data_IF_600517847129
#
_entry.id   IF_600517847129
#
_cell.length_a   1.000
_cell.length_b   1.000
_cell.length_c   1.000
_cell.angle_alpha   90.00
_cell.angle_beta   90.00
_cell.angle_gamma   90.00
#
_symmetry.space_group_name_H-M   'P 1'
#
loop_
_entity.id
_entity.type
_entity.pdbx_description
1 polymer ?
#
# COMPACT_ATOMS: atom_id res chain seq x y z
N UNK A 1 24.86 0.99 15.43
CA UNK A 1 24.66 1.17 14.15
C UNK A 1 23.46 2.32 13.76
N UNK A 2 24.16 2.98 12.94
CA UNK A 2 23.68 4.38 11.93
C UNK A 2 22.42 4.01 10.91
N UNK A 3 21.39 4.33 10.74
CA UNK A 3 20.87 4.45 9.42
C UNK A 3 21.54 4.99 8.50
N UNK A 4 21.00 4.67 7.17
CA UNK A 4 21.11 5.56 6.04
C UNK A 4 20.24 6.11 5.57
N UNK A 5 19.90 6.79 4.34
CA UNK A 5 19.04 7.77 3.58
C UNK A 5 18.30 6.84 3.36
N UNK A 6 18.63 5.55 2.73
CA UNK A 6 17.94 4.37 2.31
C UNK A 6 16.96 3.63 3.33
N UNK A 7 17.67 3.62 4.33
CA UNK A 7 16.94 3.03 5.73
C UNK A 7 15.68 3.75 6.36
N UNK A 8 16.35 4.88 5.94
CA UNK A 8 15.23 6.25 6.26
C UNK A 8 14.31 6.40 5.85
N UNK A 9 14.48 6.11 3.94
CA UNK A 9 12.95 6.47 3.32
C UNK A 9 12.19 5.12 3.66
N UNK A 10 12.52 3.94 3.53
CA UNK A 10 12.04 2.56 3.49
C UNK A 10 10.63 2.79 4.92
N UNK A 11 11.84 3.37 5.85
CA UNK A 11 11.12 3.14 7.42
C UNK A 11 10.07 4.23 7.49
N UNK A 12 10.01 5.85 6.29
CA UNK A 12 8.96 6.19 6.36
C UNK A 12 8.45 5.81 5.43
N UNK A 13 8.02 5.12 4.88
CA UNK A 13 7.26 4.44 3.58
C UNK A 13 6.38 3.80 4.25
N UNK A 14 7.26 2.90 5.05
CA UNK A 14 6.81 1.78 6.08
C UNK A 14 6.02 2.16 7.27
N UNK A 15 5.90 3.03 7.99
CA UNK A 15 5.46 4.06 9.11
C UNK A 15 4.52 5.13 8.45
N UNK A 16 4.23 5.66 7.37
CA UNK A 16 3.89 6.76 7.07
C UNK A 16 2.32 6.35 5.57
N UNK A 17 2.58 5.93 4.89
CA UNK A 17 2.62 5.46 3.29
C UNK A 17 1.90 4.20 3.34
N UNK A 18 2.33 3.17 3.76
CA UNK A 18 1.86 1.15 3.34
C UNK A 18 2.06 0.88 4.31
N UNK A 19 1.17 -0.27 5.11
CA UNK A 19 1.55 -0.67 6.22
C UNK A 19 2.31 -1.81 6.12
N UNK A 20 2.70 -2.75 4.99
CA UNK A 20 3.98 -3.38 4.84
C UNK A 20 4.51 -3.74 3.22
N UNK A 21 5.99 -4.17 3.36
CA UNK A 21 6.04 -4.42 2.21
C UNK A 21 6.86 -5.46 1.80
N UNK A 22 7.04 -6.14 0.17
CA UNK A 22 7.72 -7.30 0.45
C UNK A 22 9.37 -6.99 0.26
N UNK A 23 10.28 -8.27 0.48
CA UNK A 23 11.61 -7.93 0.45
C UNK A 23 11.54 -7.72 -1.58
N UNK A 24 10.92 -8.15 -2.29
CA UNK A 24 11.06 -7.69 -4.18
C UNK A 24 10.64 -6.37 -4.28
N UNK A 25 9.76 -5.87 -3.40
CA UNK A 25 9.21 -4.44 -3.58
C UNK A 25 10.02 -3.51 -3.22
N UNK A 26 10.68 -3.83 -2.09
CA UNK A 26 11.91 -3.39 -1.62
C UNK A 26 12.92 -3.07 -2.16
N UNK A 27 13.63 -4.07 -2.59
CA UNK A 27 14.77 -4.43 -3.37
C UNK A 27 14.44 -4.09 -4.44
N UNK A 28 13.48 -3.64 -5.69
CA UNK A 28 12.90 -2.99 -6.81
C UNK A 28 13.17 -1.43 -6.75
N UNK A 29 12.93 -1.20 -5.51
CA UNK A 29 12.34 0.64 -5.27
C UNK A 29 13.87 1.30 -5.01
N UNK A 30 14.47 0.49 -3.63
CA UNK A 30 15.76 1.00 -3.45
C UNK A 30 17.47 0.50 -3.77
N UNK A 31 17.21 -0.22 -4.33
CA UNK A 31 18.12 -0.88 -4.95
C UNK A 31 17.94 -1.10 -6.29
N UNK A 32 19.23 -1.60 -7.26
CA UNK A 32 18.99 -2.03 -8.33
C UNK A 32 18.19 -3.63 -8.54
N UNK A 33 17.19 -3.48 -9.32
CA UNK A 33 16.42 -4.74 -9.77
C UNK A 33 17.19 -5.93 -10.50
N UNK A 34 17.76 -6.27 -9.44
CA UNK A 34 19.09 -7.56 -10.35
C UNK A 34 18.98 -8.70 -9.01
N UNK A 35 19.57 -9.92 -9.25
CA UNK A 35 19.23 -10.90 -8.05
C UNK A 35 20.42 -10.26 -7.00
N UNK A 36 21.38 -9.65 -7.94
CA UNK A 36 22.60 -9.09 -6.35
C UNK A 36 22.04 -7.95 -5.53
N UNK A 37 21.26 -7.11 -6.18
CA UNK A 37 20.59 -6.35 -5.36
C UNK A 37 19.85 -6.58 -4.54
N UNK A 38 18.50 -7.74 -4.70
CA UNK A 38 17.70 -8.59 -4.10
C UNK A 38 18.05 -9.04 -2.56
N UNK A 39 19.49 -10.08 -3.52
CA UNK A 39 20.28 -10.16 -2.02
C UNK A 39 21.42 -9.15 -1.06
N UNK A 40 21.65 -8.31 -1.53
CA UNK A 40 22.13 -6.83 -0.60
C UNK A 40 20.94 -6.61 -0.16
N UNK A 41 19.72 -6.11 -0.17
CA UNK A 41 18.55 -5.58 0.08
C UNK A 41 18.49 -6.44 1.49
N UNK A 42 18.19 -7.97 1.38
CA UNK A 42 17.89 -8.97 2.46
C UNK A 42 18.76 -8.65 3.24
N UNK A 43 20.39 -8.85 3.01
CA UNK A 43 21.28 -8.58 4.15
C UNK A 43 20.96 -7.57 4.69
N UNK A 44 20.67 -6.29 4.50
CA UNK A 44 20.76 -4.81 5.21
C UNK A 44 19.26 -4.98 6.23
N UNK A 45 18.13 -5.88 5.47
CA UNK A 45 16.55 -5.79 6.20
C UNK A 45 17.08 -6.69 7.27
N UNK A 46 17.96 -7.66 7.09
CA UNK A 46 18.12 -8.61 8.38
C UNK A 46 18.37 -7.87 9.17
N UNK A 47 19.26 -6.95 9.14
CA UNK A 47 19.94 -6.17 10.49
C UNK A 47 18.89 -5.20 10.94
N UNK A 48 18.25 -4.55 10.17
CA UNK A 48 16.99 -3.43 10.66
C UNK A 48 15.69 -4.30 11.17
N UNK A 49 15.82 -5.98 11.34
CA UNK A 49 14.94 -6.75 11.97
C UNK A 49 15.18 -7.51 12.62
N UNK A 50 16.51 -7.55 13.10
CA UNK A 50 17.04 -8.11 14.00
C UNK A 50 16.62 -7.80 15.89
N UNK A 51 15.87 -7.95 16.24
CA UNK A 51 15.32 -8.63 17.85
C UNK A 51 16.46 -7.91 18.63
N UNK A 52 17.52 -8.64 18.49
CA UNK A 52 18.79 -8.45 19.72
C UNK A 52 19.24 -7.41 18.73
N UNK A 53 19.34 -6.60 18.01
CA UNK A 53 19.85 -5.54 17.51
C UNK A 53 18.74 -4.18 18.41
N UNK A 54 19.88 -3.23 18.85
CA UNK A 54 19.46 -1.83 19.54
C UNK A 54 18.69 -1.01 18.81
N UNK A 55 19.05 -1.94 17.06
CA UNK A 55 18.49 -1.14 15.64
C UNK A 55 17.19 -1.87 15.53
N UNK A 56 16.50 -2.38 15.85
CA UNK A 56 15.44 -3.02 15.85
C UNK A 56 13.87 -2.72 15.33
N UNK A 57 14.14 -1.96 13.91
CA UNK A 57 13.42 -1.03 13.91
C UNK A 57 12.27 -1.30 12.89
N UNK A 58 12.06 -2.59 12.15
CA UNK A 58 11.44 -3.14 11.23
C UNK A 58 11.16 -4.88 11.56
N UNK A 59 9.92 -5.24 11.59
CA UNK A 59 9.57 -6.72 11.71
C UNK A 59 9.51 -7.47 10.73
N UNK A 60 10.61 -8.82 10.35
CA UNK A 60 10.25 -9.06 9.11
C UNK A 60 9.26 -10.66 9.49
N UNK A 61 8.33 -10.69 8.69
CA UNK A 61 7.14 -11.74 8.72
C UNK A 61 7.06 -12.87 7.41
N UNK A 62 6.64 -14.16 7.46
CA UNK A 62 6.41 -14.50 6.57
C UNK A 62 4.86 -14.97 6.28
N UNK A 63 4.24 -14.50 5.23
CA UNK A 63 3.05 -14.68 4.82
C UNK A 63 2.68 -15.23 3.55
N UNK A 64 1.15 -15.81 3.35
CA UNK A 64 0.94 -16.37 1.93
C UNK A 64 0.34 -14.89 1.40
N UNK A 65 0.73 -14.85 0.30
CA UNK A 65 0.07 -13.65 -0.80
C UNK A 65 0.20 -13.95 -1.93
N UNK A 66 -0.82 -13.88 -2.78
CA UNK A 66 -0.89 -13.90 -4.24
C UNK A 66 0.57 -13.13 -4.79
N UNK A 67 1.58 -13.79 -5.91
CA UNK A 67 1.90 -12.52 -6.89
C UNK A 67 1.47 -11.68 -7.18
N UNK A 68 2.33 -10.43 -7.10
CA UNK A 68 1.93 -9.18 -7.75
C UNK A 68 1.81 -8.59 -8.86
N UNK A 69 0.31 -8.40 -9.00
CA UNK A 69 -0.42 -8.11 -10.15
C UNK A 69 0.99 -6.94 -10.93
N UNK A 70 1.03 -7.02 -12.06
CA UNK A 70 1.68 -5.58 -12.83
C UNK A 70 0.55 -4.38 -13.05
N UNK A 71 0.51 -3.45 -12.18
CA UNK A 71 -0.43 -2.41 -12.28
C UNK A 71 0.39 -1.06 -12.65
N UNK A 72 0.18 -1.61 -13.75
CA UNK A 72 0.45 -0.19 -14.79
C UNK A 72 -0.24 1.01 -14.75
N UNK A 73 -1.44 1.06 -14.29
CA UNK A 73 -2.28 2.07 -14.07
C UNK A 73 -3.88 1.49 -13.83
N UNK A 74 -4.30 2.61 -13.39
CA UNK A 74 -5.99 2.52 -12.69
C UNK A 74 -6.54 1.79 -14.10
N UNK A 75 -8.03 0.60 -13.62
CA UNK A 75 -8.37 -0.37 -14.31
C UNK A 75 -9.79 0.59 -14.85
N UNK A 76 -9.78 1.86 -13.93
CA UNK A 76 -11.00 2.58 -14.01
C UNK A 76 -10.92 3.81 -13.19
N UNK A 77 -11.25 5.29 -14.11
CA UNK A 77 -11.34 5.98 -13.48
C UNK A 77 -12.72 6.95 -13.14
N UNK A 78 -12.84 7.52 -12.23
CA UNK A 78 -14.48 8.02 -12.20
C UNK A 78 -14.21 10.01 -11.69
N UNK A 79 -14.38 10.58 -12.12
CA UNK A 79 -14.91 12.01 -11.81
C UNK A 79 -16.56 11.99 -11.42
N UNK A 80 -16.40 13.16 -10.32
CA UNK A 80 -18.48 13.98 -9.57
C UNK A 80 -18.95 14.15 -11.29
N UNK A 81 -20.08 14.16 -11.49
CA UNK A 81 -20.82 14.33 -12.79
C UNK A 81 -20.87 12.85 -13.95
N UNK A 82 -20.15 12.11 -14.06
CA UNK A 82 -19.78 11.17 -14.58
C UNK A 82 -20.67 10.34 -14.55
N UNK A 83 -21.35 9.14 -15.74
CA UNK A 83 -22.20 8.19 -15.81
C UNK A 83 -21.30 7.32 -14.51
N UNK A 84 -22.36 6.78 -13.74
CA UNK A 84 -22.14 5.32 -12.95
C UNK A 84 -21.39 3.89 -14.12
N UNK A 85 -20.21 3.69 -13.52
CA UNK A 85 -19.78 2.31 -14.48
C UNK A 85 -20.82 1.05 -14.34
N UNK A 86 -20.45 0.63 -15.41
CA UNK A 86 -21.12 -0.92 -15.09
C UNK A 86 -20.68 -2.26 -14.40
N UNK A 87 -20.74 -1.98 -12.85
CA UNK A 87 -20.23 -2.63 -11.93
C UNK A 87 -19.78 -3.87 -11.99
N UNK A 88 -20.56 -4.84 -12.94
CA UNK A 88 -20.36 -6.26 -13.09
C UNK A 88 -19.48 -6.49 -13.83
N UNK A 89 -19.27 -5.29 -14.99
CA UNK A 89 -18.03 -5.59 -16.14
C UNK A 89 -16.51 -5.16 -15.34
N UNK A 90 -16.70 -4.25 -14.54
CA UNK A 90 -15.65 -3.83 -13.51
C UNK A 90 -15.23 -4.94 -12.80
N UNK A 91 -16.27 -5.78 -12.09
CA UNK A 91 -15.86 -6.47 -11.02
C UNK A 91 -14.98 -7.75 -11.84
N UNK A 92 -15.56 -8.08 -12.93
CA UNK A 92 -15.25 -9.11 -13.67
C UNK A 92 -13.84 -8.83 -14.24
N UNK A 93 -13.24 -7.81 -14.39
CA UNK A 93 -12.14 -7.37 -15.12
C UNK A 93 -11.28 -7.20 -13.97
N UNK A 94 -11.46 -7.23 -12.57
CA UNK A 94 -10.42 -6.59 -11.42
C UNK A 94 -10.48 -8.36 -11.04
N UNK A 95 -11.60 -9.15 -11.00
CA UNK A 95 -11.28 -10.67 -10.51
C UNK A 95 -10.68 -11.49 -11.40
N UNK A 96 -10.40 -11.42 -13.17
CA UNK A 96 -9.97 -11.99 -14.21
C UNK A 96 -8.33 -12.13 -14.14
N UNK A 97 -8.09 -10.88 -13.02
CA UNK A 97 -6.22 -10.51 -13.13
C UNK A 97 -5.79 -11.59 -12.20
N UNK A 98 -6.85 -12.12 -10.81
CA UNK A 98 -6.15 -13.32 -9.76
C UNK A 98 -6.02 -14.43 -10.96
N UNK A 99 -4.85 -15.17 -11.40
CA UNK A 99 -4.69 -16.01 -11.78
C UNK A 99 -3.85 -17.64 -11.28
N UNK A 100 -2.92 -16.28 -10.28
CA UNK A 100 -1.81 -17.69 -9.47
C UNK A 100 -2.43 -17.64 -8.58
N UNK A 101 -1.60 -19.07 -7.89
CA UNK A 101 -2.12 -19.23 -6.29
C UNK A 101 -0.85 -18.25 -5.12
N UNK A 102 -1.72 -18.15 -3.80
CA UNK A 102 -0.67 -17.29 -2.82
C UNK A 102 0.14 -18.65 -2.91
N UNK A 103 1.78 -17.79 -2.69
CA UNK A 103 3.13 -18.40 -2.28
C UNK A 103 3.75 -17.43 -0.83
N UNK A 104 4.15 -18.23 -0.25
CA UNK A 104 4.65 -17.65 0.70
C UNK A 104 6.19 -16.53 0.41
N UNK A 105 5.67 -15.50 0.47
CA UNK A 105 6.19 -14.36 0.82
C UNK A 105 6.86 -13.47 2.21
N UNK A 106 8.13 -12.74 1.92
CA UNK A 106 8.63 -12.37 2.83
C UNK A 106 8.32 -10.96 3.19
N UNK A 107 7.67 -10.90 3.96
CA UNK A 107 7.24 -8.87 3.74
C UNK A 107 8.32 -8.35 5.20
N UNK A 108 7.98 -6.84 5.77
CA UNK A 108 8.54 -5.87 6.47
C UNK A 108 7.45 -5.10 6.70
N UNK A 109 7.56 -4.96 8.10
CA UNK A 109 6.23 -3.73 8.83
C UNK A 109 7.08 -3.07 9.63
N UNK A 110 7.13 -1.98 9.67
CA UNK A 110 7.73 -1.32 11.00
C UNK A 110 7.15 -1.18 12.52
N UNK A 111 8.16 -1.30 13.61
CA UNK A 111 8.17 -1.72 14.51
C UNK A 111 7.38 -0.26 15.05
N UNK A 112 6.75 -0.43 16.50
CA UNK A 112 6.44 0.67 17.24
C UNK A 112 7.45 1.57 17.80
N UNK A 113 8.83 0.80 17.81
CA UNK A 113 10.26 1.87 18.03
C UNK A 113 10.25 2.95 16.64
N UNK A 114 9.84 2.00 15.20
CA UNK A 114 10.11 2.83 14.23
C UNK A 114 8.89 3.69 14.54
N UNK A 115 7.99 3.76 14.60
CA UNK A 115 6.40 4.61 14.72
C UNK A 115 7.29 5.65 15.73
N UNK A 116 7.36 5.27 16.51
CA UNK A 116 7.78 6.88 17.82
C UNK A 116 9.15 7.40 17.13
N UNK A 117 9.58 6.97 16.58
CA UNK A 117 11.03 7.57 16.13
C UNK A 117 10.77 8.27 14.98
N UNK A 118 9.82 7.93 13.98
CA UNK A 118 9.44 8.46 12.87
C UNK A 118 7.99 9.64 12.81
N UNK A 119 7.71 9.30 14.13
CA UNK A 119 6.20 10.22 13.64
C UNK A 119 4.99 9.37 13.07
N UNK A 120 4.59 7.80 13.34
CA UNK A 120 4.04 7.08 12.06
C UNK A 120 3.55 5.94 13.24
N UNK A 121 3.12 4.94 12.31
CA UNK A 121 2.29 3.95 12.53
C UNK A 121 3.00 2.70 12.41
N UNK A 122 3.03 1.52 13.17
CA UNK A 122 3.83 0.82 12.89
C UNK A 122 3.22 -0.69 14.53
N UNK A 123 4.02 -1.10 14.89
CA UNK A 123 3.58 -2.26 15.69
C UNK A 123 3.06 -3.65 15.29
N UNK A 124 1.85 -4.38 15.47
CA UNK A 124 1.46 -5.88 15.01
C UNK A 124 0.89 -5.53 13.71
N UNK A 125 1.21 -6.63 12.90
CA UNK A 125 -0.15 -6.67 12.01
C UNK A 125 -1.29 -7.35 12.45
N UNK A 126 -1.96 -6.64 12.33
CA UNK A 126 -3.54 -6.79 13.26
C UNK A 126 -4.50 -8.18 12.10
N UNK A 127 -4.24 -7.65 10.52
CA UNK A 127 -5.11 -8.46 9.81
C UNK A 127 -4.24 -9.74 8.99
N UNK A 128 -3.55 -10.34 9.16
CA UNK A 128 -2.56 -10.98 8.51
C UNK A 128 -3.00 -11.80 6.84
N UNK A 129 -4.45 -12.38 6.89
CA UNK A 129 -5.01 -12.71 5.61
C UNK A 129 -4.95 -11.76 4.65
N UNK A 130 -5.38 -10.49 5.24
CA UNK A 130 -4.71 -8.96 4.20
C UNK A 130 -3.76 -8.98 3.22
N UNK A 131 -2.83 -9.54 3.86
CA UNK A 131 -1.20 -9.21 2.87
C UNK A 131 -1.09 -9.31 1.39
N UNK A 132 -2.11 -10.01 0.82
CA UNK A 132 -2.42 -9.82 -0.51
C UNK A 132 -2.78 -7.99 -1.32
N UNK A 133 -3.86 -8.04 -0.18
CA UNK A 133 -4.28 -6.52 -0.37
C UNK A 133 -3.34 -5.49 0.00
N UNK A 134 -2.76 -5.71 1.45
CA UNK A 134 -2.01 -4.48 1.29
C UNK A 134 -0.55 -4.08 0.63
N UNK A 135 -0.13 -5.56 0.34
CA UNK A 135 0.95 -5.71 -0.79
C UNK A 135 0.83 -4.39 -2.19
N UNK A 136 -0.53 -4.86 -2.04
CA UNK A 136 -0.47 -4.40 -3.97
C UNK A 136 -0.89 -2.98 -3.90
N UNK A 137 -1.73 -2.33 -3.05
CA UNK A 137 -2.07 -1.20 -2.13
C UNK A 137 -0.06 -0.12 -2.06
N UNK A 138 0.34 -1.30 -2.00
CA UNK A 138 1.88 -0.42 -1.49
C UNK A 138 2.17 -0.61 -2.76
N UNK A 139 1.99 -1.24 -3.79
CA UNK A 139 2.46 -1.43 -5.19
C UNK A 139 1.83 0.03 -5.48
N UNK A 140 0.83 -0.01 -5.46
CA UNK A 140 0.16 1.51 -5.93
C UNK A 140 1.09 2.83 -5.52
N UNK A 141 1.48 2.78 -4.33
CA UNK A 141 2.23 3.88 -3.90
C UNK A 141 3.44 3.61 -4.04
N UNK A 142 4.25 2.84 -4.78
CA UNK A 142 6.00 2.76 -5.16
C UNK A 142 5.73 3.23 -6.35
N UNK A 143 4.67 2.45 -7.15
CA UNK A 143 4.16 3.04 -8.66
C UNK A 143 4.18 4.73 -7.95
N UNK A 144 3.43 5.36 -7.79
CA UNK A 144 3.31 6.76 -7.62
C UNK A 144 5.03 7.00 -6.76
N UNK A 145 5.35 6.72 -6.67
CA UNK A 145 7.11 7.39 -5.76
C UNK A 145 7.94 7.41 -6.46
N UNK A 146 7.66 6.61 -7.88
CA UNK A 146 8.61 6.41 -9.21
C UNK A 146 7.98 7.40 -10.33
N UNK A 147 6.82 7.43 -10.66
CA UNK A 147 6.36 8.09 -11.81
C UNK A 147 6.25 9.48 -11.24
N UNK A 148 5.34 9.14 -9.96
CA UNK A 148 4.71 10.75 -9.63
C UNK A 148 5.02 11.09 -7.88
N UNK A 149 6.32 11.50 -7.93
CA UNK A 149 6.79 11.72 -6.77
C UNK A 149 5.31 12.88 -5.75
N UNK A 150 5.19 13.79 -6.33
CA UNK A 150 4.28 14.80 -6.00
C UNK A 150 2.91 14.17 -5.15
N UNK A 151 2.54 13.18 -6.28
CA UNK A 151 1.03 12.53 -6.03
C UNK A 151 1.77 12.03 -4.69
N UNK A 152 2.63 10.97 -4.71
CA UNK A 152 2.85 9.97 -3.15
C UNK A 152 3.51 10.61 -2.10
N UNK A 153 3.94 12.27 -2.44
CA UNK A 153 3.89 13.16 -1.10
C UNK A 153 3.35 12.75 -0.08
N UNK A 154 1.91 13.17 -1.12
CA UNK A 154 -0.06 13.92 -0.90
C UNK A 154 -0.81 12.57 -0.39
N UNK A 155 -0.11 11.11 -0.81
CA UNK A 155 -0.75 9.83 -0.56
C UNK A 155 -0.89 9.97 0.95
N UNK A 156 -1.77 9.18 1.60
CA UNK A 156 -2.21 9.30 2.73
C UNK A 156 -3.26 7.51 3.24
N UNK A 157 -2.52 7.08 3.74
CA UNK A 157 -2.97 5.57 3.74
C UNK A 157 -4.39 5.58 4.86
N UNK A 158 -4.68 4.20 5.21
CA UNK A 158 -6.39 3.58 5.73
C UNK A 158 -5.49 4.13 7.24
N UNK A 159 -4.77 3.62 7.29
CA UNK A 159 -4.32 3.78 9.07
C UNK A 159 -4.10 5.37 9.46
N UNK A 160 -4.02 5.62 9.07
CA UNK A 160 -4.09 7.62 9.09
C UNK A 160 -5.01 8.24 9.89
N UNK A 161 -6.06 7.63 9.08
CA UNK A 161 -7.46 8.63 9.30
C UNK A 161 -8.70 7.46 9.94
N UNK A 162 -8.08 5.83 9.93
CA UNK A 162 -8.96 5.07 10.91
C UNK A 162 -9.43 5.86 12.06
N UNK A 163 -8.53 6.02 12.97
CA UNK A 163 -8.74 6.88 13.70
C UNK A 163 -9.78 7.81 14.00
N UNK A 164 -9.77 8.73 13.62
CA UNK A 164 -10.93 9.93 12.93
C UNK A 164 -12.03 9.18 12.05
N UNK A 165 -12.55 8.38 11.47
CA UNK A 165 -13.45 7.98 10.88
C UNK A 165 -14.09 6.80 11.50
N UNK A 166 -15.09 6.81 12.87
CA UNK A 166 -15.65 5.62 13.04
C UNK A 166 -16.82 5.47 12.42
N UNK A 167 -17.19 4.57 11.90
CA UNK A 167 -18.11 3.88 11.44
C UNK A 167 -18.67 4.53 9.92
N UNK A 168 -17.59 4.70 8.88
CA UNK A 168 -17.49 5.32 7.81
C UNK A 168 -16.91 4.12 6.81
N UNK A 169 -16.72 3.85 5.68
CA UNK A 169 -16.20 3.24 5.02
C UNK A 169 -14.84 4.03 4.83
N UNK A 170 -13.78 2.96 4.76
CA UNK A 170 -12.16 3.69 4.53
C UNK A 170 -11.41 3.09 3.07
N UNK A 171 -11.51 4.14 2.43
CA UNK A 171 -11.03 4.02 1.58
C UNK A 171 -9.13 3.51 1.88
N UNK A 172 -8.76 2.90 0.41
CA UNK A 172 -7.43 1.98 1.08
C UNK A 172 -6.48 3.17 0.98
N UNK A 173 -6.55 3.75 0.13
CA UNK A 173 -5.77 5.35 0.43
C UNK A 173 -6.69 6.45 -0.30
N UNK A 174 -5.87 7.59 -0.03
CA UNK A 174 -6.37 8.82 -0.80
C UNK A 174 -5.26 9.58 -1.39
N UNK A 175 -5.27 10.49 -2.11
CA UNK A 175 -4.29 11.91 -2.19
C UNK A 175 -5.19 13.08 -1.57
N UNK A 176 -4.60 14.28 -0.94
CA UNK A 176 -4.82 15.13 -0.64
C UNK A 176 -4.22 16.21 -1.12
N UNK A 177 -4.94 17.53 -1.45
CA UNK A 177 -4.21 18.79 -2.54
C UNK A 177 -3.53 19.23 -1.12
N UNK A 178 -3.03 20.30 -1.45
CA UNK A 178 -2.32 21.39 -0.67
C UNK A 178 -2.94 22.04 0.93
N UNK A 179 -4.12 21.85 0.68
CA UNK A 179 -4.90 22.37 1.96
C UNK A 179 -5.39 21.23 2.44
N UNK A 180 -5.09 20.06 2.57
CA UNK A 180 -5.05 18.70 3.19
C UNK A 180 -6.57 18.37 2.78
N UNK A 181 -7.39 19.02 2.08
CA UNK A 181 -8.64 17.86 1.63
C UNK A 181 -8.15 16.84 0.67
N UNK A 182 -9.43 15.77 0.77
CA UNK A 182 -9.50 14.48 -0.52
C UNK A 182 -9.66 15.02 -1.13
N UNK A 183 -8.38 15.18 -2.19
CA UNK A 183 -8.71 15.15 -4.08
C UNK A 183 -9.40 14.18 -4.47
N UNK A 184 -8.23 12.60 -3.97
CA UNK A 184 -8.84 11.62 -4.97
C UNK A 184 -8.76 10.18 -4.19
N UNK A 185 -9.48 9.59 -4.24
CA UNK A 185 -9.55 7.95 -3.40
C UNK A 185 -8.94 6.93 -4.26
N UNK A 186 -8.12 6.36 -3.75
CA UNK A 186 -7.25 4.96 -4.27
C UNK A 186 -8.00 4.58 -3.52
N UNK A 187 -8.55 2.93 -4.76
CA UNK A 187 -8.51 1.21 -4.28
C UNK A 187 -8.25 0.62 -5.04
N UNK A 188 -7.78 -0.54 -4.31
CA UNK A 188 -7.33 -1.51 -4.99
C UNK A 188 -8.10 -2.95 -5.08
N UNK A 189 -8.83 -2.90 -6.20
CA UNK A 189 -9.78 -3.63 -6.72
C UNK A 189 -9.29 -5.28 -6.71
N UNK A 190 -9.54 -5.58 -5.28
CA UNK A 190 -8.80 -7.48 -5.35
C UNK A 190 -10.44 -8.17 -6.09
N UNK A 191 -10.57 -9.00 -5.37
CA UNK A 191 -11.42 -10.01 -6.20
C UNK A 191 -12.75 -9.65 -5.41
N UNK A 192 -13.48 -8.26 -5.57
CA UNK A 192 -14.40 -7.25 -5.52
C UNK A 192 -15.60 -8.16 -6.38
N UNK A 193 -16.86 -8.17 -5.42
CA UNK A 193 -17.73 -8.53 -6.59
C UNK A 193 -18.75 -7.31 -6.66
N UNK A 194 -19.53 -7.35 -8.13
CA UNK A 194 -20.23 -6.15 -8.27
C UNK A 194 -20.49 -4.89 -7.28
N UNK A 195 -21.45 -5.88 -5.88
CA UNK A 195 -21.78 -4.96 -5.04
C UNK A 195 -20.80 -4.58 -4.24
N UNK A 196 -19.72 -4.81 -4.17
CA UNK A 196 -18.22 -3.94 -3.59
C UNK A 196 -18.22 -2.70 -4.56
N UNK A 197 -18.11 -3.02 -5.83
CA UNK A 197 -17.55 -2.06 -6.34
C UNK A 197 -18.72 -0.66 -6.81
N UNK A 198 -19.76 -1.33 -6.65
CA UNK A 198 -21.20 -0.29 -6.34
C UNK A 198 -20.89 0.33 -5.06
N UNK A 199 -20.48 -0.33 -3.54
CA UNK A 199 -20.44 0.82 -2.29
C UNK A 199 -19.31 1.42 -2.94
N UNK A 200 -18.00 1.18 -3.32
CA UNK A 200 -17.14 2.17 -3.65
C UNK A 200 -17.37 3.47 -4.20
N UNK A 201 -18.39 3.11 -5.33
CA UNK A 201 -18.86 4.26 -6.27
C UNK A 201 -20.01 5.15 -5.41
N UNK A 202 -20.83 4.32 -4.96
CA UNK A 202 -21.90 5.17 -3.68
C UNK A 202 -20.99 6.06 -2.91
N UNK A 203 -20.44 5.97 -2.49
CA UNK A 203 -19.58 6.62 -1.22
C UNK A 203 -18.60 7.63 -1.73
N UNK A 204 -18.20 7.53 -2.76
CA UNK A 204 -17.65 8.64 -3.78
C UNK A 204 -18.33 9.83 -4.09
N UNK A 205 -19.77 9.00 -4.76
CA UNK A 205 -20.72 10.09 -5.36
C UNK A 205 -21.29 10.67 -4.27
N UNK A 206 -21.88 10.29 -3.16
CA UNK A 206 -22.68 11.10 -2.01
C UNK A 206 -21.08 12.20 -0.98
N UNK A 207 -20.04 11.57 -1.50
CA UNK A 207 -18.91 12.94 -1.01
C UNK A 207 -18.33 13.34 -2.09
N UNK A 208 -18.61 13.41 -3.43
CA UNK A 208 -18.81 14.33 -4.62
C UNK A 208 -17.21 14.03 -4.60
N UNK A 209 -16.46 13.16 -4.19
CA UNK A 209 -14.95 12.29 -4.48
C UNK A 209 -14.46 12.02 -6.25
N UNK A 210 -13.36 12.18 -6.68
CA UNK A 210 -13.26 11.11 -7.56
C UNK A 210 -12.53 10.46 -7.15
N UNK A 211 -12.50 8.89 -7.84
CA UNK A 211 -11.91 7.59 -7.56
C UNK A 211 -10.85 6.88 -8.69
N UNK A 212 -9.89 6.28 -8.10
CA UNK A 212 -9.41 5.42 -9.24
C UNK A 212 -9.49 4.39 -8.49
N UNK A 213 -9.84 2.82 -9.70
CA UNK A 213 -9.69 1.68 -8.95
C UNK A 213 -8.77 1.27 -9.93
N UNK A 214 -7.65 0.58 -9.29
CA UNK A 214 -6.80 0.23 -9.34
C UNK A 214 -6.94 -1.82 -9.56
#
# INVERSE_FOLDING_TARGET
>A
MQLTDRDREILIALTHKVRLLSLEQIARTWWTDSPSGIATARKRLAVLADPASRSYVMQRLKLNAHPELALDGPIFLWQPGEPAPHFGALSYRLKKRWNEAPKPTTVYIATEKAARYFGGFGGKLRRPLQATHDLHVAQIYLRFLKTDPVRAGLWVSEDRFAPQRRREKLPDAVIRDEAGNIALVIEFGGAYDAKHVERVHLDCVTRSLPYELW
#
